data_IF_577060276901
#
_entry.id   IF_577060276901
#
_cell.length_a   1.000
_cell.length_b   1.000
_cell.length_c   1.000
_cell.angle_alpha   90.00
_cell.angle_beta   90.00
_cell.angle_gamma   90.00
#
_symmetry.space_group_name_H-M   'P 1'
#
loop_
_entity.id
_entity.type
_entity.pdbx_description
1 polymer ?
#
# COMPACT_ATOMS: atom_id res chain seq x y z
N UNK A 1 -24.60 -25.15 3.91
CA UNK A 1 -24.04 -24.84 2.95
C UNK A 1 -24.45 -23.04 2.77
N UNK A 2 -22.99 -22.32 3.52
CA UNK A 2 -22.96 -20.93 3.66
C UNK A 2 -21.79 -20.57 2.81
N UNK A 3 -21.24 -20.71 1.98
CA UNK A 3 -19.63 -20.45 1.11
C UNK A 3 -20.59 -18.94 0.28
N UNK A 4 -21.71 -19.01 -0.22
CA UNK A 4 -22.03 -17.43 -0.67
C UNK A 4 -22.49 -16.49 0.38
N UNK A 5 -22.41 -16.85 1.82
CA UNK A 5 -22.43 -15.60 2.70
C UNK A 5 -21.50 -14.97 2.66
N UNK A 6 -20.15 -15.95 3.09
CA UNK A 6 -19.19 -15.38 3.58
C UNK A 6 -18.24 -14.87 2.42
N UNK A 7 -18.97 -15.11 1.03
CA UNK A 7 -17.88 -14.49 -0.43
C UNK A 7 -18.89 -12.79 -0.07
N UNK A 8 -20.13 -12.98 0.20
CA UNK A 8 -21.01 -11.73 0.16
C UNK A 8 -20.30 -10.52 1.27
N UNK A 9 -20.57 -11.26 2.17
CA UNK A 9 -20.13 -10.21 3.50
C UNK A 9 -18.38 -9.51 3.22
N UNK A 10 -17.46 -10.97 2.84
CA UNK A 10 -16.21 -10.62 2.67
C UNK A 10 -15.87 -9.51 1.80
N UNK A 11 -16.79 -9.44 0.81
CA UNK A 11 -16.31 -8.35 -0.78
C UNK A 11 -17.43 -7.02 0.06
N UNK A 12 -18.41 -7.15 0.50
CA UNK A 12 -19.27 -5.75 0.20
C UNK A 12 -19.52 -5.24 1.62
N UNK A 13 -19.39 -6.11 3.04
CA UNK A 13 -19.76 -5.68 4.50
C UNK A 13 -18.76 -5.54 5.24
N UNK A 14 -17.73 -6.24 4.82
CA UNK A 14 -16.14 -6.36 5.64
C UNK A 14 -14.97 -6.08 4.87
N UNK A 15 -14.88 -5.67 3.69
CA UNK A 15 -13.96 -5.00 2.85
C UNK A 15 -13.78 -3.50 3.28
N UNK A 16 -12.49 -3.42 3.65
CA UNK A 16 -11.58 -2.16 4.15
C UNK A 16 -11.95 -1.19 2.96
N UNK A 17 -11.58 -1.57 1.94
CA UNK A 17 -11.25 -0.77 0.98
C UNK A 17 -12.92 -0.14 0.54
N UNK A 18 -13.85 -0.87 0.82
CA UNK A 18 -14.98 -0.32 0.23
C UNK A 18 -15.67 0.53 1.32
N UNK A 19 -15.87 0.09 2.61
CA UNK A 19 -16.45 0.51 4.32
C UNK A 19 -15.98 1.56 4.52
N UNK A 20 -14.18 1.54 4.60
CA UNK A 20 -13.68 2.39 5.44
C UNK A 20 -13.07 3.44 4.66
N UNK A 21 -12.78 3.01 2.93
CA UNK A 21 -12.30 3.82 2.13
C UNK A 21 -10.83 4.52 2.03
N UNK A 22 -10.42 3.47 2.94
CA UNK A 22 -8.56 3.57 2.74
C UNK A 22 -8.21 3.01 1.46
N UNK A 23 -7.12 3.67 1.05
CA UNK A 23 -6.39 3.46 -0.53
C UNK A 23 -7.31 4.03 -1.63
N UNK A 24 -8.14 5.34 -1.37
CA UNK A 24 -9.08 5.29 -2.66
C UNK A 24 -7.84 6.26 -3.88
N UNK A 25 -7.15 6.89 -3.17
CA UNK A 25 -5.72 7.55 -4.05
C UNK A 25 -5.46 6.44 -5.26
N UNK A 26 -4.77 5.34 -4.86
CA UNK A 26 -4.42 4.57 -6.03
C UNK A 26 -5.17 3.95 -6.36
N UNK A 27 -6.18 3.36 -5.99
CA UNK A 27 -8.21 2.56 -7.41
C UNK A 27 -8.08 3.69 -7.93
N UNK A 28 -8.43 4.88 -7.66
CA UNK A 28 -8.95 5.91 -8.58
C UNK A 28 -8.10 6.16 -10.02
N UNK A 29 -6.51 6.11 -9.39
CA UNK A 29 -5.81 6.25 -10.34
C UNK A 29 -5.50 4.95 -11.18
N UNK A 30 -5.39 3.74 -11.20
CA UNK A 30 -5.69 2.62 -11.69
C UNK A 30 -6.80 1.78 -12.35
N UNK A 31 -7.95 3.08 -12.46
CA UNK A 31 -9.00 2.54 -12.87
C UNK A 31 -8.65 2.60 -14.73
N UNK A 32 -8.02 3.86 -15.05
CA UNK A 32 -7.65 3.49 -16.57
C UNK A 32 -7.51 2.76 -16.91
N UNK A 33 -6.40 1.98 -16.48
CA UNK A 33 -5.64 1.20 -17.39
C UNK A 33 -4.87 -0.25 -16.39
N UNK A 34 -5.50 -1.21 -16.67
CA UNK A 34 -5.26 -2.78 -16.27
C UNK A 34 -3.01 -2.46 -15.84
N UNK A 35 -2.82 -2.42 -17.14
CA UNK A 35 -1.38 -2.36 -17.06
C UNK A 35 -0.69 -1.52 -16.00
N UNK A 36 -1.25 -0.14 -16.10
CA UNK A 36 -1.19 1.04 -15.12
C UNK A 36 -1.10 -0.20 -13.21
N UNK A 37 -2.56 -0.61 -13.42
CA UNK A 37 -2.58 -1.48 -12.15
C UNK A 37 -1.80 -2.51 -11.31
N UNK A 38 -1.06 -2.91 -12.69
CA UNK A 38 -0.53 -4.26 -12.16
C UNK A 38 1.10 -3.67 -12.38
N UNK A 39 1.57 -2.65 -12.74
CA UNK A 39 2.52 -2.02 -12.40
C UNK A 39 2.52 -1.11 -11.25
N UNK A 40 1.34 -0.60 -10.65
CA UNK A 40 1.95 -0.20 -9.39
C UNK A 40 1.97 -0.84 -8.48
N UNK A 41 0.51 -2.25 -8.39
CA UNK A 41 0.67 -2.56 -7.58
C UNK A 41 2.03 -3.86 -7.34
N UNK A 42 2.70 -3.90 -8.56
CA UNK A 42 3.98 -4.81 -8.09
C UNK A 42 5.20 -4.07 -7.70
N UNK A 43 4.92 -2.80 -8.17
CA UNK A 43 5.72 -1.56 -7.36
C UNK A 43 6.15 -1.13 -6.02
N UNK A 44 4.63 -1.00 -6.01
CA UNK A 44 4.08 -0.84 -4.18
C UNK A 44 4.73 -2.50 -3.06
N UNK A 45 4.51 -3.30 -3.91
CA UNK A 45 5.10 -4.58 -2.96
C UNK A 45 6.39 -5.20 -3.12
N UNK A 46 6.99 -4.30 -4.03
CA UNK A 46 8.31 -4.49 -3.60
C UNK A 46 9.28 -3.14 -2.84
N UNK A 47 8.24 -2.07 -2.91
CA UNK A 47 8.56 -1.22 -1.99
C UNK A 47 8.84 -1.12 -0.54
N UNK A 48 7.50 -2.12 -0.72
CA UNK A 48 6.69 -2.37 0.82
C UNK A 48 7.70 -3.22 1.20
N UNK A 49 8.67 -4.22 0.32
CA UNK A 49 9.29 -5.33 1.17
C UNK A 49 10.84 -4.81 1.38
N UNK A 50 11.26 -3.84 0.57
CA UNK A 50 12.46 -3.49 0.67
C UNK A 50 11.99 -2.38 2.13
N UNK A 51 11.25 -1.20 2.32
CA UNK A 51 11.38 -0.24 3.28
C UNK A 51 11.06 -1.50 5.12
N UNK A 52 10.14 -2.09 4.77
CA UNK A 52 10.53 -3.23 6.10
C UNK A 52 11.71 -3.47 6.45
N UNK A 53 12.35 -4.01 5.62
CA UNK A 53 13.87 -4.11 5.82
C UNK A 53 14.61 -2.84 6.46
N UNK A 54 14.64 -1.77 5.87
CA UNK A 54 15.00 -0.58 6.50
C UNK A 54 14.61 -0.13 7.57
N UNK A 55 13.37 -0.11 7.96
CA UNK A 55 12.19 -0.04 8.64
C UNK A 55 12.90 -0.66 10.33
N UNK A 56 12.98 -2.28 10.07
CA UNK A 56 14.02 -3.29 11.05
C UNK A 56 15.24 -3.06 11.22
N UNK A 57 15.95 -2.25 10.79
CA UNK A 57 16.98 -1.70 11.18
C UNK A 57 16.91 0.01 12.01
N UNK A 58 16.21 0.82 11.56
CA UNK A 58 16.05 1.73 11.89
C UNK A 58 15.20 2.20 13.32
N UNK A 59 14.26 0.96 13.64
CA UNK A 59 13.12 0.66 14.49
C UNK A 59 13.85 1.35 16.21
N UNK A 60 15.59 1.11 16.14
CA UNK A 60 15.66 1.23 17.42
C UNK A 60 15.93 2.62 18.12
N UNK A 61 16.29 3.06 17.04
CA UNK A 61 16.44 4.89 17.03
C UNK A 61 15.21 5.67 17.40
N UNK A 62 14.23 5.36 16.88
CA UNK A 62 13.01 6.16 16.47
C UNK A 62 11.92 6.27 17.41
N UNK A 63 12.02 7.48 18.39
CA UNK A 63 11.93 7.77 19.69
C UNK A 63 10.09 7.87 19.19
N UNK A 64 8.80 7.04 20.24
CA UNK A 64 7.82 6.59 20.04
C UNK A 64 7.07 7.45 19.83
N UNK A 65 6.66 8.90 20.19
CA UNK A 65 6.24 9.85 19.46
C UNK A 65 5.86 9.99 18.15
N UNK A 66 7.46 9.48 17.52
CA UNK A 66 7.25 9.64 16.01
C UNK A 66 7.40 9.15 15.00
N UNK A 67 7.12 7.72 15.48
CA UNK A 67 7.24 6.35 14.71
C UNK A 67 6.37 6.45 13.18
N UNK A 68 5.01 6.58 13.29
CA UNK A 68 4.07 6.64 12.62
C UNK A 68 4.66 7.55 11.62
N UNK A 69 5.07 8.36 11.62
CA UNK A 69 5.72 9.83 10.69
C UNK A 69 6.85 9.26 10.09
N UNK A 70 7.60 8.66 10.81
CA UNK A 70 8.99 8.31 10.14
C UNK A 70 8.45 7.21 9.53
N UNK A 71 7.98 5.80 9.36
CA UNK A 71 7.74 5.09 8.92
C UNK A 71 7.23 5.28 7.74
N UNK A 72 5.79 6.85 7.82
CA UNK A 72 5.66 7.14 6.20
C UNK A 72 6.54 8.20 5.27
N UNK A 73 7.52 8.32 5.66
CA UNK A 73 8.81 9.26 4.99
C UNK A 73 9.61 8.34 4.23
N UNK A 74 10.04 7.21 4.97
CA UNK A 74 10.72 6.23 4.50
C UNK A 74 10.14 5.84 3.60
N UNK A 75 8.63 5.18 3.37
CA UNK A 75 7.86 4.27 2.37
C UNK A 75 7.60 5.53 1.51
N UNK A 76 7.32 7.00 1.77
CA UNK A 76 7.55 8.00 0.64
C UNK A 76 8.12 8.11 -0.30
N UNK A 77 9.74 8.00 0.11
CA UNK A 77 11.37 7.77 -0.37
C UNK A 77 11.02 7.31 -1.39
N UNK A 78 11.22 5.97 -1.01
CA UNK A 78 11.13 4.59 -1.99
C UNK A 78 9.72 4.61 -3.02
N UNK A 79 8.61 5.28 -2.72
CA UNK A 79 8.03 5.41 -3.80
C UNK A 79 8.42 6.45 -4.73
N UNK A 80 8.64 7.55 -4.18
CA UNK A 80 9.54 8.40 -5.12
C UNK A 80 10.27 8.03 -6.06
N UNK A 81 11.71 7.48 -5.22
CA UNK A 81 12.40 7.10 -6.57
C UNK A 81 12.38 5.65 -7.37
N UNK A 82 10.65 4.97 -7.30
CA UNK A 82 9.93 3.79 -7.98
C UNK A 82 9.32 4.49 -9.06
N UNK A 83 8.85 5.57 -8.85
CA UNK A 83 7.98 6.30 -9.54
C UNK A 83 8.77 7.28 -10.66
N UNK A 84 10.31 7.74 -10.14
CA UNK A 84 10.78 8.45 -11.20
C UNK A 84 11.65 7.35 -12.46
N UNK A 85 12.10 5.83 -11.63
CA UNK A 85 11.92 5.10 -12.12
C UNK A 85 11.13 4.29 -13.56
N UNK A 86 9.84 4.42 -13.29
CA UNK A 86 8.49 4.39 -14.27
C UNK A 86 8.57 5.61 -15.18
N UNK A 87 8.29 6.43 -14.84
CA UNK A 87 8.31 7.86 -16.02
C UNK A 87 9.41 7.63 -16.86
N UNK A 88 10.81 7.04 -16.33
CA UNK A 88 11.79 7.03 -17.33
C UNK A 88 11.69 5.85 -18.22
#
# INVERSE_FOLDING_TARGET
>A
MKFRQIFKNGIIEENPTFVQLLGMCPTLAVTTSVINGIGMGLSATFVLICSNFVISLVRKIIPNKIRIAAYIVIIATFVSVVEMLLKA
#
